data_IF_447223155206
#
_entry.id   IF_447223155206
#
_cell.length_a   1.000
_cell.length_b   1.000
_cell.length_c   1.000
_cell.angle_alpha   90.00
_cell.angle_beta   90.00
_cell.angle_gamma   90.00
#
_symmetry.space_group_name_H-M   'P 1'
#
loop_
_entity.id
_entity.type
_entity.pdbx_description
1 polymer ?
#
# COMPACT_ATOMS: atom_id res chain seq x y z
N UNK A 1 8.01 8.58 22.67
CA UNK A 1 8.21 9.25 20.73
C UNK A 1 7.55 9.84 20.26
N UNK A 2 6.57 8.48 19.94
CA UNK A 2 5.47 9.01 18.46
C UNK A 2 4.69 10.17 19.06
N UNK A 3 3.86 9.93 20.05
CA UNK A 3 3.08 11.25 20.83
C UNK A 3 3.81 12.60 20.36
N UNK A 4 4.89 12.63 21.14
CA UNK A 4 5.87 14.13 21.01
C UNK A 4 5.68 14.30 19.26
N UNK A 5 6.14 13.75 18.55
CA UNK A 5 6.26 14.40 17.22
C UNK A 5 4.80 14.38 16.53
N UNK A 6 3.82 13.59 16.61
CA UNK A 6 2.60 13.85 16.40
C UNK A 6 1.90 15.13 17.20
N UNK A 7 2.23 15.45 18.30
CA UNK A 7 1.94 16.84 19.29
C UNK A 7 2.69 18.25 18.18
N UNK A 8 3.91 17.89 17.85
CA UNK A 8 4.33 18.92 17.02
C UNK A 8 3.58 18.99 15.52
N UNK A 9 3.16 18.30 15.33
CA UNK A 9 1.97 18.88 13.82
C UNK A 9 0.96 19.02 14.37
N UNK A 10 0.16 18.58 15.28
CA UNK A 10 -1.31 18.79 15.61
C UNK A 10 -1.22 20.18 16.66
N UNK A 11 -0.44 20.59 16.72
CA UNK A 11 -0.46 21.94 17.70
C UNK A 11 0.19 23.35 16.78
N UNK A 12 0.80 22.86 15.79
CA UNK A 12 0.94 23.79 14.91
C UNK A 12 0.62 24.37 13.35
N UNK A 13 1.09 23.38 12.44
CA UNK A 13 0.38 24.24 11.36
C UNK A 13 -0.66 22.55 10.80
N UNK A 14 -0.99 22.09 11.51
CA UNK A 14 -1.36 20.39 11.27
C UNK A 14 -0.88 19.78 9.67
N UNK A 15 0.62 20.00 9.42
CA UNK A 15 1.11 18.92 7.99
C UNK A 15 1.03 17.82 8.36
N UNK A 16 0.60 16.72 7.42
CA UNK A 16 0.61 15.25 7.71
C UNK A 16 1.83 15.03 8.08
N UNK A 17 1.03 13.87 9.22
CA UNK A 17 2.24 13.06 9.93
C UNK A 17 2.56 12.17 9.56
N UNK A 18 3.17 12.12 8.78
CA UNK A 18 4.23 10.39 8.16
C UNK A 18 4.48 9.50 9.08
N UNK A 19 4.01 8.23 9.01
CA UNK A 19 4.26 6.79 10.02
C UNK A 19 4.98 5.63 8.95
N UNK A 20 6.35 6.15 8.63
CA UNK A 20 6.91 4.89 8.00
C UNK A 20 7.70 4.04 8.32
N UNK A 21 7.35 2.63 8.45
CA UNK A 21 7.94 1.65 9.13
C UNK A 21 8.19 0.37 8.38
N UNK A 22 9.27 -0.61 8.49
CA UNK A 22 9.38 -2.13 7.97
C UNK A 22 8.20 -3.10 8.78
N UNK A 23 7.62 -4.00 8.47
CA UNK A 23 6.90 -4.68 8.83
C UNK A 23 8.21 -5.08 10.21
N UNK A 24 9.20 -5.80 10.08
CA UNK A 24 10.28 -6.37 10.44
C UNK A 24 10.63 -5.67 12.25
N UNK A 25 9.90 -4.08 12.23
CA UNK A 25 10.35 -3.26 13.43
C UNK A 25 8.79 -3.69 14.42
N UNK A 26 8.35 -4.18 13.64
CA UNK A 26 7.05 -4.55 14.63
C UNK A 26 7.24 -6.04 15.48
N UNK A 27 8.45 -6.63 15.15
CA UNK A 27 8.57 -8.22 15.98
C UNK A 27 8.64 -8.47 17.40
N UNK A 28 9.49 -6.79 17.48
CA UNK A 28 9.42 -6.72 19.16
C UNK A 28 8.45 -6.22 19.85
N UNK A 29 7.57 -6.70 20.87
CA UNK A 29 6.47 -6.98 21.13
C UNK A 29 6.20 -5.50 21.72
N UNK A 30 7.02 -4.81 22.66
CA UNK A 30 6.95 -3.27 23.12
C UNK A 30 6.68 -2.31 21.71
N UNK A 31 7.32 -2.47 20.82
CA UNK A 31 7.11 -1.76 19.86
C UNK A 31 6.04 -1.52 19.10
N UNK A 32 5.10 -2.95 18.91
CA UNK A 32 3.71 -3.24 18.60
C UNK A 32 3.02 -2.70 19.53
N UNK A 33 3.03 -2.85 20.43
CA UNK A 33 2.19 -2.57 21.65
C UNK A 33 1.97 -0.84 22.05
N UNK A 34 3.46 -0.16 21.87
CA UNK A 34 3.28 1.13 21.77
C UNK A 34 2.39 2.28 20.39
N UNK A 35 2.83 1.08 19.28
CA UNK A 35 2.63 1.76 18.03
C UNK A 35 0.57 1.44 18.13
N UNK A 36 -0.03 0.17 19.08
CA UNK A 36 -1.21 0.29 18.85
C UNK A 36 -1.94 1.37 19.68
N UNK A 37 -1.50 2.00 21.08
CA UNK A 37 -1.61 2.59 21.89
C UNK A 37 -1.40 4.03 20.75
N UNK A 38 -0.63 4.08 20.14
CA UNK A 38 -0.38 5.19 19.70
C UNK A 38 -2.01 5.35 18.71
N UNK A 39 -2.21 4.38 17.91
CA UNK A 39 -3.39 4.62 17.28
C UNK A 39 -4.73 5.02 17.51
N UNK A 40 -4.70 3.78 18.45
CA UNK A 40 -5.93 4.12 19.74
C UNK A 40 -6.30 5.37 20.27
N UNK A 41 -5.05 5.95 20.84
CA UNK A 41 -5.20 7.51 21.10
C UNK A 41 -5.72 8.48 19.85
N UNK A 42 -5.28 8.47 18.67
CA UNK A 42 -5.38 9.58 17.84
C UNK A 42 -6.99 9.24 16.97
N UNK A 43 -6.86 7.73 16.98
CA UNK A 43 -8.53 7.28 16.40
C UNK A 43 -9.37 7.52 17.51
N UNK A 44 -9.61 8.48 18.61
CA UNK A 44 -10.78 8.51 19.56
C UNK A 44 -10.43 10.21 19.32
N UNK A 45 -9.92 11.06 18.66
CA UNK A 45 -9.70 12.75 18.25
C UNK A 45 -10.54 12.76 16.70
N UNK A 46 -11.74 13.22 17.18
CA UNK A 46 -12.74 13.72 16.09
C UNK A 46 -12.05 14.26 14.90
N UNK A 47 -10.83 14.93 14.74
CA UNK A 47 -10.10 15.97 14.30
C UNK A 47 -9.20 15.48 13.68
N UNK A 48 -8.89 14.14 13.88
CA UNK A 48 -7.79 13.31 12.65
C UNK A 48 -8.17 12.16 12.46
N UNK A 49 -7.51 12.20 10.95
CA UNK A 49 -8.14 11.09 9.97
C UNK A 49 -6.55 9.90 9.64
N UNK A 50 -6.80 8.62 9.90
CA UNK A 50 -5.08 7.93 9.59
C UNK A 50 -6.13 7.28 7.48
N UNK A 51 -5.48 7.83 6.87
CA UNK A 51 -5.62 7.70 5.86
C UNK A 51 -3.97 7.16 4.73
N UNK A 52 -4.68 7.06 3.65
CA UNK A 52 -3.39 6.48 2.57
C UNK A 52 -2.82 8.10 1.95
N UNK A 53 -1.34 7.77 1.11
CA UNK A 53 -0.94 8.92 0.75
C UNK A 53 -1.85 9.78 -0.58
N UNK A 54 -2.27 8.65 -1.23
CA UNK A 54 -3.33 9.10 -2.13
C UNK A 54 -4.53 9.68 -1.26
N UNK A 55 -5.18 9.25 -0.82
CA UNK A 55 -6.52 10.14 0.09
C UNK A 55 -5.43 11.51 0.70
N UNK A 56 -4.34 11.45 1.30
CA UNK A 56 -3.62 13.05 1.71
C UNK A 56 -3.43 13.71 0.70
N UNK A 57 -3.44 13.57 -0.62
CA UNK A 57 -2.95 13.72 -1.98
C UNK A 57 -4.45 14.94 -2.74
N UNK A 58 -6.01 13.77 -2.39
CA UNK A 58 -7.01 14.46 -2.27
C UNK A 58 -7.40 15.39 -1.69
N UNK A 59 -7.09 15.40 -0.66
CA UNK A 59 -7.01 16.68 0.32
C UNK A 59 -6.23 17.91 0.43
N UNK A 60 -4.80 17.49 -0.51
CA UNK A 60 -4.39 18.95 -0.94
C UNK A 60 -4.48 19.23 -1.73
N UNK A 61 -5.08 18.70 -2.72
CA UNK A 61 -5.94 19.04 -4.32
C UNK A 61 -7.43 19.78 -3.94
N UNK A 62 -8.05 19.38 -3.14
CA UNK A 62 -8.90 19.99 -2.69
C UNK A 62 -9.57 19.99 -0.70
N UNK A 63 -8.99 21.03 -0.20
CA UNK A 63 -8.77 21.50 0.81
C UNK A 63 -10.17 21.17 1.70
N UNK A 64 -10.51 20.37 1.87
CA UNK A 64 -12.04 20.05 2.77
C UNK A 64 -11.84 20.94 3.82
N UNK A 65 -12.75 21.57 4.60
CA UNK A 65 -12.53 22.01 6.01
C UNK A 65 -13.57 20.80 6.89
N UNK A 66 -12.89 20.54 8.25
CA UNK A 66 -13.86 19.45 9.27
C UNK A 66 -15.12 19.17 9.08
N UNK A 67 -15.56 20.81 9.01
CA UNK A 67 -17.10 20.89 9.20
C UNK A 67 -17.33 19.79 8.11
N UNK A 68 -16.71 19.78 6.74
CA UNK A 68 -17.35 18.84 5.73
C UNK A 68 -16.85 17.68 5.10
N UNK A 69 -15.64 17.16 6.40
CA UNK A 69 -15.24 16.30 5.87
C UNK A 69 -16.00 14.73 5.58
N UNK A 70 -17.03 14.89 6.65
CA UNK A 70 -17.77 13.19 6.61
C UNK A 70 -18.57 13.17 5.85
N UNK A 71 -18.28 14.52 4.24
CA UNK A 71 -18.94 14.11 2.89
C UNK A 71 -17.99 14.35 1.87
N UNK A 72 -16.65 14.41 2.25
CA UNK A 72 -15.41 14.71 1.43
C UNK A 72 -15.35 12.64 0.68
N UNK A 73 -15.65 12.77 -0.94
CA UNK A 73 -15.64 11.60 -1.11
C UNK A 73 -14.49 10.95 -0.81
N UNK A 74 -13.37 11.26 -0.99
CA UNK A 74 -11.87 10.42 -1.20
C UNK A 74 -11.76 9.99 0.11
N UNK A 75 -12.60 10.22 1.07
CA UNK A 75 -12.23 9.74 2.60
C UNK A 75 -13.31 8.76 2.79
N UNK A 76 -14.23 8.52 2.21
CA UNK A 76 -15.38 7.58 2.53
C UNK A 76 -14.42 6.36 1.89
N UNK A 77 -15.29 5.11 2.60
CA UNK A 77 -15.11 3.59 2.46
C UNK A 77 -16.12 3.54 1.33
N UNK A 78 -16.30 4.07 -0.33
CA UNK A 78 -16.97 3.00 -0.98
C UNK A 78 -16.20 2.51 -2.10
N UNK A 79 -16.03 0.79 -1.55
CA UNK A 79 -15.03 -0.04 -2.13
C UNK A 79 -16.17 -0.83 -3.14
N UNK A 80 -17.22 -0.60 -3.80
CA UNK A 80 -18.09 -1.67 -4.95
C UNK A 80 -17.26 -2.36 -5.65
N UNK A 81 -16.27 -1.87 -6.32
CA UNK A 81 -15.13 -1.78 -7.47
C UNK A 81 -14.33 -2.88 -6.69
N UNK A 82 -13.98 -2.78 -5.69
CA UNK A 82 -12.91 -3.67 -5.08
C UNK A 82 -13.19 -5.34 -5.58
N UNK A 83 -12.48 -6.08 -5.78
CA UNK A 83 -12.59 -7.14 -6.37
C UNK A 83 -11.94 -7.91 -4.90
N UNK A 84 -13.08 -9.28 -4.43
CA UNK A 84 -13.51 -10.34 -3.79
C UNK A 84 -12.12 -10.55 -2.89
N UNK A 85 -11.86 -10.63 -1.87
CA UNK A 85 -10.94 -11.27 -1.08
C UNK A 85 -10.85 -12.46 -1.64
N UNK A 86 -9.59 -12.83 -1.84
CA UNK A 86 -9.43 -13.98 -2.56
C UNK A 86 -8.55 -14.77 -1.19
N UNK A 87 -9.82 -16.47 -0.79
CA UNK A 87 -10.03 -16.66 0.29
C UNK A 87 -8.91 -18.59 -0.37
N UNK A 88 -9.10 -18.73 -1.18
CA UNK A 88 -7.87 -20.11 -1.62
C UNK A 88 -6.72 -19.42 -2.61
N UNK A 89 -5.28 -18.85 -2.24
CA UNK A 89 -4.45 -18.26 -3.07
C UNK A 89 -3.46 -19.82 -3.85
N UNK A 90 -3.18 -19.43 -4.72
CA UNK A 90 -2.69 -20.60 -5.34
C UNK A 90 -0.85 -20.42 -5.11
N UNK A 91 -0.60 -21.35 -4.83
CA UNK A 91 0.71 -21.33 -4.70
C UNK A 91 1.68 -22.04 -5.85
N UNK A 92 2.47 -20.73 -6.39
CA UNK A 92 3.39 -21.22 -7.86
C UNK A 92 4.60 -21.85 -7.34
N UNK A 93 5.42 -22.52 -7.57
CA UNK A 93 6.34 -23.00 -8.01
C UNK A 93 7.15 -22.34 -9.12
N UNK A 94 8.29 -21.41 -8.81
CA UNK A 94 8.40 -20.99 -9.57
C UNK A 94 10.40 -21.11 -10.14
N UNK A 95 10.78 -21.10 -11.24
CA UNK A 95 12.21 -20.95 -10.93
C UNK A 95 12.86 -19.46 -11.47
N UNK A 96 13.63 -19.16 -10.53
CA UNK A 96 14.60 -18.05 -11.35
C UNK A 96 16.03 -17.91 -10.56
N UNK A 97 16.71 -17.97 -11.62
CA UNK A 97 18.30 -17.71 -11.73
C UNK A 97 18.87 -19.03 -10.67
N UNK A 98 19.38 -19.38 -9.69
CA UNK A 98 19.68 -20.40 -9.45
C UNK A 98 19.04 -21.25 -7.97
N UNK A 99 17.45 -20.66 -7.82
CA UNK A 99 16.45 -21.83 -7.52
C UNK A 99 15.15 -21.36 -7.48
N UNK A 100 14.98 -21.93 -7.37
CA UNK A 100 12.52 -21.83 -6.92
C UNK A 100 12.57 -20.74 -6.12
N UNK A 101 11.77 -20.28 -6.56
CA UNK A 101 10.72 -18.99 -5.66
C UNK A 101 9.10 -19.20 -5.57
N UNK A 102 8.77 -19.42 -4.11
CA UNK A 102 7.21 -19.29 -4.32
C UNK A 102 6.42 -17.74 -4.32
N UNK A 103 5.32 -18.07 -5.52
CA UNK A 103 4.85 -16.84 -5.41
C UNK A 103 3.26 -17.51 -4.42
N UNK A 104 2.96 -16.23 -4.11
CA UNK A 104 1.33 -16.50 -3.77
C UNK A 104 0.35 -15.60 -4.73
N UNK A 105 -0.61 -16.42 -5.45
CA UNK A 105 -1.66 -15.41 -6.41
C UNK A 105 -3.11 -15.84 -6.35
N UNK A 106 -3.51 -15.10 -6.89
CA UNK A 106 -5.00 -15.70 -6.92
C UNK A 106 -5.31 -15.57 -8.40
N UNK A 107 -4.64 -15.29 -9.73
CA UNK A 107 -4.34 -15.65 -11.07
C UNK A 107 -4.03 -17.01 -11.40
N UNK A 108 -3.69 -17.09 -12.44
CA UNK A 108 -3.10 -18.06 -12.86
C UNK A 108 -1.79 -18.42 -12.72
N UNK A 109 -0.62 -19.14 -12.81
CA UNK A 109 0.42 -18.94 -12.46
C UNK A 109 1.05 -18.51 -13.39
N UNK A 110 2.33 -17.65 -13.85
CA UNK A 110 3.21 -17.32 -14.49
C UNK A 110 4.12 -18.34 -14.65
N UNK A 111 3.90 -18.59 -15.83
CA UNK A 111 5.40 -19.17 -16.44
C UNK A 111 6.59 -19.08 -16.13
N UNK A 112 7.19 -18.45 -15.16
CA UNK A 112 8.56 -17.78 -14.78
C UNK A 112 8.25 -16.55 -13.71
N UNK A 113 9.11 -16.54 -12.89
CA UNK A 113 8.99 -16.06 -11.94
C UNK A 113 8.90 -14.54 -12.26
N UNK A 114 8.13 -13.75 -11.90
CA UNK A 114 8.19 -11.94 -12.54
C UNK A 114 9.28 -11.29 -11.82
N UNK A 115 9.80 -10.98 -12.80
CA UNK A 115 11.40 -10.31 -12.33
C UNK A 115 11.93 -8.89 -13.41
N UNK A 116 12.31 -7.96 -13.38
CA UNK A 116 13.07 -7.15 -14.17
C UNK A 116 13.10 -7.28 -15.51
N UNK A 117 12.24 -6.93 -16.22
CA UNK A 117 12.60 -7.32 -17.76
C UNK A 117 11.39 -8.52 -18.36
N UNK A 118 11.56 -9.57 -17.41
CA UNK A 118 10.27 -10.74 -17.88
C UNK A 118 9.46 -10.81 -16.59
N UNK A 119 8.20 -10.59 -16.97
CA UNK A 119 6.97 -10.45 -16.06
C UNK A 119 6.64 -11.76 -16.03
N UNK A 120 6.49 -12.90 -16.62
CA UNK A 120 6.12 -14.26 -16.61
C UNK A 120 4.85 -14.41 -17.01
N UNK A 121 3.73 -12.87 -17.65
CA UNK A 121 2.16 -13.17 -17.88
C UNK A 121 2.40 -12.84 -19.43
N UNK A 122 1.97 -13.68 -20.71
CA UNK A 122 2.22 -13.49 -22.04
C UNK A 122 0.99 -12.34 -22.25
N UNK A 123 1.14 -11.03 -22.92
CA UNK A 123 0.28 -9.68 -22.34
C UNK A 123 0.94 -9.03 -23.99
N UNK A 124 0.18 -9.39 -25.04
CA UNK A 124 0.03 -8.37 -26.56
C UNK A 124 0.52 -7.75 -26.55
N UNK A 125 0.62 -6.63 -24.99
CA UNK A 125 0.31 -5.37 -25.15
C UNK A 125 1.75 -4.91 -24.74
N UNK A 126 3.37 -5.99 -24.07
CA UNK A 126 4.30 -6.15 -23.99
C UNK A 126 5.09 -6.83 -24.27
N UNK A 127 4.61 -8.01 -24.85
CA UNK A 127 5.33 -8.91 -25.93
C UNK A 127 5.75 -8.47 -26.43
N UNK A 128 4.83 -7.61 -27.56
CA UNK A 128 5.11 -7.48 -28.99
C UNK A 128 6.45 -6.02 -29.33
N UNK A 129 6.56 -5.22 -28.13
CA UNK A 129 7.87 -4.85 -28.05
C UNK A 129 9.15 -5.07 -27.91
N UNK A 130 8.99 -6.29 -27.07
CA UNK A 130 10.06 -7.41 -27.08
C UNK A 130 11.02 -8.32 -28.00
N UNK A 131 9.99 -8.31 -28.95
CA UNK A 131 10.23 -9.15 -30.26
C UNK A 131 10.84 -8.47 -31.37
N UNK A 132 10.44 -6.86 -30.98
CA UNK A 132 11.26 -5.89 -31.83
C UNK A 132 12.64 -4.88 -31.44
N UNK A 133 13.01 -5.48 -30.02
CA UNK A 133 14.12 -5.45 -29.67
C UNK A 133 15.42 -6.51 -30.09
N UNK A 134 14.52 -7.91 -30.29
CA UNK A 134 15.62 -8.92 -30.13
C UNK A 134 16.03 -9.40 -31.75
N UNK A 135 15.37 -8.71 -32.47
CA UNK A 135 15.49 -8.98 -34.09
C UNK A 135 16.48 -8.22 -35.16
N UNK A 136 16.54 -6.86 -33.66
CA UNK A 136 18.19 -5.91 -34.52
C UNK A 136 19.04 -6.30 -33.94
N UNK A 137 19.48 -7.38 -33.35
CA UNK A 137 21.27 -8.28 -33.79
C UNK A 137 21.38 -9.32 -34.69
#
# INVERSE_FOLDING_TARGET
MIMKNFDRHYTTNRAPFGLFYHAAWFTQPHHKEGFIKFLDKINQMNDVYIVTNWQALQWVRDPTPLSRMNTFQPFQCNYSDRPKRCNNPKVCNLWHKSGVRYMRTCQPCPEIYPWTGKSGIRSSRIDNDLEVADSTN
#
